data_IF_201408575618
#
_entry.id   IF_201408575618
#
_cell.length_a   1.000
_cell.length_b   1.000
_cell.length_c   1.000
_cell.angle_alpha   90.00
_cell.angle_beta   90.00
_cell.angle_gamma   90.00
#
_symmetry.space_group_name_H-M   'P 1'
#
loop_
_entity.id
_entity.type
_entity.pdbx_description
1 polymer ?
#
# COMPACT_ATOMS: atom_id res chain seq x y z
N UNK A 1 1.90 33.38 -3.16
CA UNK A 1 1.17 32.80 -2.41
C UNK A 1 1.32 31.41 -3.53
N UNK A 2 1.76 30.87 -2.12
CA UNK A 2 1.80 29.44 -3.06
C UNK A 2 0.44 28.41 -2.64
N UNK A 3 0.26 28.03 -3.83
CA UNK A 3 -1.38 27.42 -3.90
C UNK A 3 -1.08 25.86 -3.77
N UNK A 4 -0.85 25.58 -2.45
CA UNK A 4 -1.42 23.96 -2.18
C UNK A 4 -2.24 23.68 -2.49
N UNK A 5 -1.44 22.51 -3.72
CA UNK A 5 -2.75 21.50 -4.48
C UNK A 5 -2.84 19.87 -3.65
N UNK A 6 -3.71 20.69 -2.49
CA UNK A 6 -4.48 19.22 -1.73
C UNK A 6 -5.52 18.57 -2.71
N UNK A 7 -5.15 17.61 -3.57
CA UNK A 7 -5.73 17.03 -4.36
C UNK A 7 -5.96 15.72 -3.54
N UNK A 8 -7.08 15.47 -3.14
CA UNK A 8 -7.61 14.77 -2.76
C UNK A 8 -8.23 13.57 -3.72
N UNK A 9 -7.70 12.59 -4.40
CA UNK A 9 -8.44 12.04 -5.12
C UNK A 9 -9.03 10.47 -4.26
N UNK A 10 -10.25 10.87 -3.98
CA UNK A 10 -10.94 9.69 -3.69
C UNK A 10 -11.65 9.05 -4.70
N UNK A 11 -10.82 7.71 -4.40
CA UNK A 11 -11.86 6.54 -5.96
C UNK A 11 -13.05 5.89 -4.74
N UNK A 12 -14.08 5.98 -5.36
CA UNK A 12 -15.38 5.01 -4.76
C UNK A 12 -14.95 3.84 -4.45
N UNK A 13 -15.73 3.18 -3.85
CA UNK A 13 -15.20 1.65 -3.81
C UNK A 13 -15.40 0.91 -5.21
N UNK A 14 -14.48 -0.02 -5.47
CA UNK A 14 -14.25 -0.94 -6.44
C UNK A 14 -14.08 -2.38 -6.63
N UNK A 15 -14.21 -3.59 -7.47
CA UNK A 15 -13.90 -4.19 -7.06
C UNK A 15 -12.58 -4.45 -8.25
N UNK A 16 -11.67 -4.99 -7.46
CA UNK A 16 -10.57 -5.17 -8.12
C UNK A 16 -10.94 -6.09 -9.57
N UNK A 17 -10.36 -4.99 -10.47
CA UNK A 17 -10.06 -5.38 -12.01
C UNK A 17 -9.73 -7.31 -11.91
N UNK A 18 -9.03 -8.02 -12.69
CA UNK A 18 -7.98 -8.99 -12.32
C UNK A 18 -6.77 -8.78 -12.68
N UNK A 19 -6.37 -7.24 -13.47
CA UNK A 19 -5.57 -6.88 -13.65
C UNK A 19 -4.47 -6.27 -12.27
N UNK A 20 -5.65 -5.35 -11.33
CA UNK A 20 -5.77 -4.95 -10.31
C UNK A 20 -5.60 -6.33 -9.36
N UNK A 21 -6.53 -6.81 -9.20
CA UNK A 21 -5.76 -8.51 -8.33
C UNK A 21 -4.49 -9.08 -8.95
N UNK A 22 -4.40 -9.04 -10.30
CA UNK A 22 -2.89 -9.19 -10.64
C UNK A 22 -1.77 -8.77 -10.05
N UNK A 23 -1.93 -7.24 -9.66
CA UNK A 23 -0.76 -6.24 -9.21
C UNK A 23 -1.24 -6.55 -7.65
N UNK A 24 -2.35 -7.09 -7.13
CA UNK A 24 -2.29 -7.23 -5.61
C UNK A 24 -1.73 -8.54 -5.08
N UNK A 25 -2.30 -9.30 -6.39
CA UNK A 25 -1.58 -10.77 -5.96
C UNK A 25 0.39 -10.42 -6.57
N UNK A 26 0.37 -10.04 -7.37
CA UNK A 26 2.15 -9.58 -7.22
C UNK A 26 2.58 -8.93 -5.77
N UNK A 27 1.82 -8.38 -5.25
CA UNK A 27 2.31 -7.74 -4.39
C UNK A 27 2.17 -8.81 -3.46
N UNK A 28 1.19 -9.54 -3.00
CA UNK A 28 0.54 -10.46 -2.07
C UNK A 28 1.82 -11.92 -1.59
N UNK A 29 1.51 -12.13 -2.71
CA UNK A 29 2.05 -13.25 -3.72
C UNK A 29 3.38 -13.29 -4.93
N UNK A 30 4.28 -12.26 -4.54
CA UNK A 30 5.43 -12.31 -4.97
C UNK A 30 5.63 -13.92 -4.23
N UNK A 31 6.00 -14.66 -5.02
CA UNK A 31 6.39 -16.34 -4.49
C UNK A 31 8.05 -15.98 -3.98
N UNK A 32 8.29 -16.21 -2.79
CA UNK A 32 10.13 -16.53 -2.92
C UNK A 32 10.17 -17.30 -4.35
N UNK A 33 10.17 -16.36 -5.83
CA UNK A 33 10.74 -16.80 -6.85
C UNK A 33 12.40 -17.05 -6.44
N UNK A 34 12.91 -18.09 -6.37
CA UNK A 34 14.44 -18.20 -5.57
C UNK A 34 15.67 -17.56 -6.44
N UNK A 35 15.00 -16.29 -7.05
CA UNK A 35 15.79 -14.83 -7.33
C UNK A 35 15.53 -13.64 -7.21
N UNK A 36 14.16 -13.38 -6.85
CA UNK A 36 13.64 -11.78 -7.04
C UNK A 36 13.38 -11.57 -5.91
N UNK A 37 13.57 -10.71 -4.76
CA UNK A 37 13.75 -9.74 -3.49
C UNK A 37 12.21 -9.66 -3.05
N UNK A 38 11.50 -10.08 -2.23
CA UNK A 38 10.54 -9.96 -1.71
C UNK A 38 10.27 -8.92 -1.06
N UNK A 39 9.60 -7.93 -0.78
CA UNK A 39 9.41 -6.53 0.11
C UNK A 39 9.84 -6.84 1.16
N UNK A 40 9.21 -7.86 1.99
CA UNK A 40 8.89 -8.26 3.60
C UNK A 40 10.73 -8.26 3.48
N UNK A 41 11.84 -9.01 2.95
CA UNK A 41 13.04 -9.55 2.89
C UNK A 41 13.65 -8.27 3.57
N UNK A 42 13.20 -6.93 3.17
CA UNK A 42 13.61 -5.82 3.83
C UNK A 42 13.01 -5.64 5.09
N UNK A 43 11.90 -5.79 5.68
CA UNK A 43 11.54 -5.54 7.12
C UNK A 43 10.85 -7.12 8.03
N UNK A 44 11.67 -6.45 8.95
CA UNK A 44 12.08 -7.28 10.81
C UNK A 44 10.78 -7.17 11.32
N UNK A 45 9.82 -6.32 10.91
CA UNK A 45 8.78 -5.98 11.80
C UNK A 45 7.42 -6.94 12.04
N UNK A 46 6.72 -7.04 13.03
CA UNK A 46 5.83 -8.01 13.67
C UNK A 46 4.43 -7.40 12.73
N UNK A 47 4.49 -5.73 12.41
CA UNK A 47 3.54 -5.43 11.70
C UNK A 47 3.73 -5.49 10.07
N UNK A 48 4.15 -5.55 9.30
CA UNK A 48 4.84 -5.92 7.83
C UNK A 48 4.72 -7.47 8.14
N UNK A 49 5.10 -8.64 8.97
CA UNK A 49 4.74 -10.10 8.96
C UNK A 49 3.52 -10.24 9.01
N UNK A 50 2.53 -9.37 8.88
CA UNK A 50 0.96 -9.39 9.58
C UNK A 50 0.26 -9.12 8.32
N UNK A 51 0.89 -8.07 8.00
CA UNK A 51 0.25 -7.51 6.60
C UNK A 51 0.15 -7.95 5.93
N UNK A 52 1.23 -8.56 5.18
CA UNK A 52 1.97 -9.88 4.38
C UNK A 52 0.67 -11.02 4.05
N UNK A 53 0.72 -11.28 5.76
CA UNK A 53 -0.21 -12.36 5.16
C UNK A 53 -1.61 -11.65 4.77
N UNK A 54 -2.24 -10.48 5.66
CA UNK A 54 -3.37 -9.82 5.19
C UNK A 54 -3.33 -9.27 3.64
N UNK A 55 -2.40 -9.32 3.01
CA UNK A 55 -1.97 -9.14 1.91
C UNK A 55 -2.80 -10.74 0.89
N UNK A 56 -1.99 -11.22 1.56
CA UNK A 56 -2.17 -13.49 1.35
C UNK A 56 -3.60 -13.23 0.95
N UNK A 57 -4.48 -13.09 1.55
CA UNK A 57 -5.80 -13.50 2.04
C UNK A 57 -6.54 -12.71 1.21
N UNK A 58 -5.91 -11.46 0.31
CA UNK A 58 -7.15 -11.51 -0.61
C UNK A 58 -7.31 -12.34 -1.82
N UNK A 59 -8.97 -12.08 -2.24
CA UNK A 59 -9.61 -12.95 -3.51
C UNK A 59 -10.04 -11.90 -4.25
N UNK A 60 -10.66 -12.67 -5.11
CA UNK A 60 -11.18 -11.60 -6.83
C UNK A 60 -12.31 -10.65 -6.28
N UNK A 61 -13.06 -11.26 -4.68
CA UNK A 61 -14.09 -10.74 -4.55
C UNK A 61 -13.92 -9.24 -3.32
N UNK A 62 -12.14 -9.20 -3.36
CA UNK A 62 -11.72 -8.39 -2.42
C UNK A 62 -12.67 -6.29 -2.73
N UNK A 63 -13.23 -5.97 -2.15
CA UNK A 63 -13.38 -4.63 -2.37
C UNK A 63 -12.27 -3.66 -1.78
N UNK A 64 -11.87 -2.92 -2.59
CA UNK A 64 -10.92 -2.32 -2.27
C UNK A 64 -10.97 -0.27 -2.18
N UNK A 65 -10.42 0.40 -1.77
CA UNK A 65 -10.75 2.00 -1.72
C UNK A 65 -9.32 2.55 -1.35
N UNK A 66 -8.97 3.43 -2.35
CA UNK A 66 -7.97 3.94 -1.97
C UNK A 66 -7.86 5.49 -2.32
N UNK A 67 -7.19 6.02 -0.73
CA UNK A 67 -7.38 8.04 -1.04
C UNK A 67 -5.44 8.21 -0.99
N UNK A 68 -5.63 8.99 -1.95
CA UNK A 68 -3.98 9.70 -1.67
C UNK A 68 -3.85 10.98 -1.47
N UNK A 69 -3.11 11.53 -0.30
CA UNK A 69 -3.11 12.51 -0.17
C UNK A 69 -1.52 13.43 -0.17
N UNK A 70 -0.65 14.26 -0.99
CA UNK A 70 0.48 14.47 -1.35
C UNK A 70 0.88 15.77 -1.14
N UNK A 71 1.62 15.87 -0.72
CA UNK A 71 2.46 17.84 -0.40
C UNK A 71 3.90 17.10 -0.31
N UNK A 72 4.76 18.50 -0.57
CA UNK A 72 6.11 18.73 0.04
C UNK A 72 6.88 17.70 1.17
N UNK A 73 6.04 17.79 2.16
CA UNK A 73 6.47 16.75 3.27
C UNK A 73 6.00 15.68 3.19
N UNK A 74 5.13 15.12 2.97
CA UNK A 74 4.08 14.19 3.12
C UNK A 74 3.33 13.61 2.29
N UNK A 75 3.61 12.05 1.89
CA UNK A 75 2.85 11.23 1.24
C UNK A 75 2.01 10.46 1.76
N UNK A 76 0.78 10.34 1.75
CA UNK A 76 -0.24 9.68 2.63
C UNK A 76 -1.22 8.80 1.35
N UNK A 77 -1.07 7.21 1.68
CA UNK A 77 -1.54 6.51 0.59
C UNK A 77 -2.93 5.97 1.69
N UNK A 78 -4.14 6.24 1.87
CA UNK A 78 -5.31 5.63 2.92
C UNK A 78 -5.57 4.52 2.03
N UNK A 79 -6.03 3.46 2.40
CA UNK A 79 -6.55 2.54 2.16
C UNK A 79 -7.25 1.74 3.02
N UNK A 80 -8.28 0.96 1.57
CA UNK A 80 -9.13 0.13 3.05
C UNK A 80 -9.68 -1.37 1.53
N UNK A 81 -9.41 -2.45 2.76
CA UNK A 81 -9.91 -3.56 1.63
C UNK A 81 -10.70 -4.56 2.76
N UNK A 82 -11.85 -4.46 2.21
CA UNK A 82 -13.22 -5.16 2.93
C UNK A 82 -12.99 -4.39 4.40
N UNK A 83 -13.32 -3.56 4.11
CA UNK A 83 -13.41 -2.33 5.37
C UNK A 83 -12.46 -2.42 6.51
N UNK A 84 -11.48 -3.25 6.06
CA UNK A 84 -9.91 -2.79 7.06
C UNK A 84 -8.82 -2.07 6.52
N UNK A 85 -8.98 -1.09 7.32
CA UNK A 85 -8.22 0.40 7.32
C UNK A 85 -6.56 -0.14 7.02
N UNK A 86 -5.89 0.40 6.38
CA UNK A 86 -4.57 0.45 6.03
C UNK A 86 -4.11 1.78 5.57
N UNK A 87 -2.55 2.12 5.73
CA UNK A 87 -1.79 3.40 5.20
C UNK A 87 -0.56 3.09 4.93
N UNK A 88 0.14 3.33 3.91
CA UNK A 88 1.42 3.84 3.69
C UNK A 88 1.85 5.37 4.07
N UNK A 89 2.71 5.90 4.64
CA UNK A 89 2.89 6.75 4.82
C UNK A 89 4.39 7.47 4.44
N UNK A 90 4.56 8.60 4.08
CA UNK A 90 6.36 9.61 4.01
C UNK A 90 5.60 10.70 4.77
N UNK A 91 6.48 11.21 5.40
CA UNK A 91 6.53 12.04 6.44
C UNK A 91 7.98 12.62 7.03
N UNK A 92 8.30 13.64 5.77
CA UNK A 92 9.32 14.40 5.69
C UNK A 92 10.63 12.89 5.31
N UNK A 93 11.39 12.61 5.64
CA UNK A 93 12.06 11.24 5.74
C UNK A 93 11.77 9.89 6.36
N UNK A 94 10.95 9.76 6.93
CA UNK A 94 10.14 9.03 7.40
C UNK A 94 9.23 8.30 6.91
N UNK A 95 9.51 6.85 6.67
CA UNK A 95 8.44 5.80 6.16
C UNK A 95 7.53 4.99 7.17
N UNK A 96 6.16 5.21 6.86
CA UNK A 96 5.40 3.92 7.92
C UNK A 96 4.36 3.91 7.34
N UNK A 97 4.11 1.97 7.64
CA UNK A 97 3.31 1.24 7.61
C UNK A 97 1.84 1.50 8.93
N UNK A 98 0.81 1.20 8.40
CA UNK A 98 -0.16 1.45 9.47
C UNK A 98 -1.39 0.14 9.46
N UNK A 99 -1.43 -0.47 10.10
CA UNK A 99 -1.97 -1.74 9.78
C UNK A 99 -2.81 -1.82 10.97
N UNK A 100 -4.38 -2.43 11.22
CA UNK A 100 -4.54 -2.45 12.74
C UNK A 100 -4.65 -2.09 13.71
N UNK A 101 -4.66 -0.72 13.39
CA UNK A 101 -4.34 0.26 14.48
C UNK A 101 -2.89 0.96 14.85
N UNK A 102 -2.51 -0.10 14.49
CA UNK A 102 -0.85 -0.02 14.84
C UNK A 102 -0.16 0.36 13.61
N UNK A 103 1.17 0.76 14.00
CA UNK A 103 2.56 1.83 13.21
C UNK A 103 3.57 1.09 13.63
N UNK A 104 3.91 0.92 12.53
CA UNK A 104 5.95 0.43 12.02
C UNK A 104 5.95 1.13 11.13
N UNK A 105 7.67 1.32 11.81
CA UNK A 105 8.41 2.03 10.56
C UNK A 105 9.23 1.39 9.48
N UNK A 106 8.60 1.50 8.66
CA UNK A 106 9.30 0.69 7.08
C UNK A 106 10.73 1.39 6.78
N UNK A 107 11.11 0.68 5.56
CA UNK A 107 12.46 1.11 4.71
C UNK A 107 11.75 2.25 3.51
N UNK A 108 12.40 3.08 3.36
CA UNK A 108 12.45 3.50 2.10
C UNK A 108 11.59 2.61 0.66
N UNK A 109 12.41 2.00 0.57
CA UNK A 109 12.67 0.91 -1.07
C UNK A 109 11.02 -0.43 -0.63
N UNK A 110 10.70 -0.10 0.68
CA UNK A 110 9.49 -0.65 0.73
C UNK A 110 8.40 0.13 0.45
N UNK A 111 8.29 1.14 1.03
CA UNK A 111 7.22 2.55 0.94
C UNK A 111 6.92 2.60 -0.69
N UNK A 112 8.46 2.80 -1.21
CA UNK A 112 8.72 2.78 -2.70
C UNK A 112 8.07 1.63 -3.31
N UNK A 113 7.88 0.85 -3.54
CA UNK A 113 7.87 -0.57 -4.41
C UNK A 113 6.49 -0.28 -3.98
N UNK A 114 5.85 -0.40 -2.88
CA UNK A 114 3.92 0.06 -3.10
C UNK A 114 3.52 0.89 -3.74
N UNK A 115 4.25 2.01 -3.56
CA UNK A 115 4.08 3.18 -4.40
C UNK A 115 3.95 2.74 -5.99
N UNK A 116 4.89 2.01 -6.09
CA UNK A 116 5.17 1.30 -7.72
C UNK A 116 3.90 0.95 -8.53
N UNK A 117 3.39 -0.32 -7.39
CA UNK A 117 2.26 -0.96 -7.79
C UNK A 117 1.12 -0.40 -7.59
N UNK A 118 0.30 0.56 -6.90
CA UNK A 118 -0.10 1.55 -7.10
C UNK A 118 -0.56 2.14 -8.27
N UNK A 119 0.60 2.97 -8.82
CA UNK A 119 0.57 3.62 -10.25
C UNK A 119 -0.54 2.54 -11.14
N UNK A 120 -0.65 1.01 -10.98
CA UNK A 120 -1.15 0.58 -12.19
C UNK A 120 -2.79 0.02 -12.10
N UNK A 121 -2.90 0.63 -10.86
CA UNK A 121 -4.63 0.61 -10.37
C UNK A 121 -5.02 1.40 -10.91
N UNK A 122 -6.43 1.33 -11.57
CA UNK A 122 -7.30 2.04 -12.45
C UNK A 122 -8.11 3.23 -11.69
N UNK A 123 -7.30 4.25 -11.47
CA UNK A 123 -8.08 5.38 -10.57
C UNK A 123 -9.10 5.64 -11.41
#
# INVERSE_FOLDING_TARGET
>A
MSHNNIGTIGAPPFKLSALTMAIAVAIATQPKQEDEPHWLDAEEGPLAQRFDNFLNSWTNDTEFTIEHESSDALNLYCMTANSIPFSFRRIDDRYSLLFDNESESIQQSTFEFFVEQLKFLPL
#
